data_IF_612636662091
#
_entry.id   IF_612636662091
#
_cell.length_a   1.000
_cell.length_b   1.000
_cell.length_c   1.000
_cell.angle_alpha   90.00
_cell.angle_beta   90.00
_cell.angle_gamma   90.00
#
_symmetry.space_group_name_H-M   'P 1'
#
loop_
_entity.id
_entity.type
_entity.pdbx_description
1 polymer ?
#
# COMPACT_ATOMS: atom_id res chain seq x y z
N UNK A 1 -49.30 62.48 -0.63
CA UNK A 1 -49.56 61.05 -0.20
C UNK A 1 -48.09 60.62 -0.80
N UNK A 2 -46.99 60.70 -0.41
CA UNK A 2 -45.53 60.19 -1.32
C UNK A 2 -45.29 59.10 -1.54
N UNK A 3 -45.51 58.42 -2.23
CA UNK A 3 -45.44 57.14 -2.85
C UNK A 3 -43.65 56.79 -2.16
N UNK A 4 -43.14 56.23 -1.42
CA UNK A 4 -41.74 55.60 -1.09
C UNK A 4 -41.71 54.60 -2.28
N UNK A 5 -41.14 55.29 -3.43
CA UNK A 5 -40.92 53.82 -4.20
C UNK A 5 -39.34 52.66 -3.68
N UNK A 6 -40.15 52.10 -3.16
CA UNK A 6 -38.67 50.65 -2.23
C UNK A 6 -38.28 50.36 -3.38
N UNK A 7 -36.80 50.90 -4.21
CA UNK A 7 -36.26 49.64 -4.71
C UNK A 7 -36.02 48.65 -4.15
N UNK A 8 -35.98 47.61 -5.01
CA UNK A 8 -35.33 46.32 -4.12
C UNK A 8 -33.53 46.52 -3.85
N UNK A 9 -33.11 46.57 -2.96
CA UNK A 9 -31.51 46.18 -2.41
C UNK A 9 -31.09 45.58 -3.36
N UNK A 10 -30.30 45.29 -4.09
CA UNK A 10 -29.33 43.86 -4.78
C UNK A 10 -28.38 44.07 -3.99
N UNK A 11 -28.10 42.32 -4.08
CA UNK A 11 -26.72 41.98 -3.26
C UNK A 11 -25.46 42.81 -4.08
N UNK A 12 -24.84 43.54 -3.66
CA UNK A 12 -23.61 43.95 -4.52
C UNK A 12 -22.58 42.59 -4.46
N UNK A 13 -22.18 41.46 -3.64
CA UNK A 13 -21.51 40.71 -4.16
C UNK A 13 -21.92 39.11 -4.67
N UNK A 14 -23.19 39.72 -5.56
CA UNK A 14 -24.16 38.63 -6.45
C UNK A 14 -22.95 37.77 -7.64
N UNK A 15 -21.94 38.31 -8.20
CA UNK A 15 -20.83 38.02 -9.03
C UNK A 15 -19.61 37.10 -8.03
N UNK A 16 -19.40 37.35 -7.16
CA UNK A 16 -18.23 36.58 -6.16
C UNK A 16 -18.14 35.52 -6.37
N UNK A 17 -16.92 35.17 -6.91
CA UNK A 17 -16.98 33.55 -6.97
C UNK A 17 -16.47 32.47 -6.02
N UNK A 18 -16.17 33.11 -4.64
CA UNK A 18 -15.33 32.67 -3.83
C UNK A 18 -16.88 32.63 -2.74
N UNK A 19 -17.38 32.14 -2.19
CA UNK A 19 -18.49 31.72 -1.34
C UNK A 19 -18.09 32.49 -0.16
N UNK A 20 -16.81 32.25 0.74
CA UNK A 20 -16.62 33.01 2.08
C UNK A 20 -16.70 34.54 1.80
N UNK A 21 -15.96 35.04 0.82
CA UNK A 21 -16.29 36.61 0.46
C UNK A 21 -17.66 36.97 -0.23
N UNK A 22 -17.78 36.13 -0.72
CA UNK A 22 -19.66 36.68 -1.31
C UNK A 22 -20.30 36.57 0.04
N UNK A 23 -20.34 35.78 1.05
CA UNK A 23 -20.92 35.97 2.53
C UNK A 23 -20.25 36.91 3.06
N UNK A 24 -18.96 37.47 2.92
CA UNK A 24 -18.12 38.68 4.10
C UNK A 24 -17.86 37.73 5.14
N UNK A 25 -17.27 36.41 5.21
CA UNK A 25 -17.17 36.24 6.67
C UNK A 25 -15.63 35.35 6.30
N UNK A 26 -14.75 35.20 6.90
CA UNK A 26 -13.78 34.64 7.01
C UNK A 26 -13.50 33.08 6.82
N UNK A 27 -12.34 32.11 6.20
CA UNK A 27 -12.55 30.93 5.48
C UNK A 27 -12.53 30.13 7.02
N UNK A 28 -12.21 30.70 8.06
CA UNK A 28 -11.71 30.15 9.41
C UNK A 28 -13.09 30.47 10.11
N UNK A 29 -14.07 31.37 9.84
CA UNK A 29 -15.24 31.62 10.27
C UNK A 29 -16.25 30.23 11.15
N UNK A 30 -16.74 30.35 12.18
CA UNK A 30 -18.03 28.83 12.70
C UNK A 30 -19.11 28.78 11.79
N UNK A 31 -19.55 27.30 12.52
CA UNK A 31 -20.74 27.18 11.67
C UNK A 31 -22.18 28.37 12.12
N UNK A 32 -21.97 28.88 13.00
CA UNK A 32 -22.98 29.96 13.72
C UNK A 32 -22.23 30.62 13.08
N UNK A 33 -21.54 31.48 12.71
CA UNK A 33 -20.81 33.05 12.09
C UNK A 33 -21.57 32.57 10.36
N UNK A 34 -21.20 31.55 9.94
CA UNK A 34 -22.05 31.38 8.97
C UNK A 34 -23.46 31.15 8.57
N UNK A 35 -23.81 31.16 9.19
CA UNK A 35 -25.55 30.76 9.68
C UNK A 35 -26.19 32.11 9.79
N UNK A 36 -25.54 32.91 10.97
CA UNK A 36 -25.84 34.33 11.04
C UNK A 36 -25.77 35.00 10.06
N UNK A 37 -24.56 35.02 9.07
CA UNK A 37 -23.96 36.00 8.22
C UNK A 37 -25.16 35.49 6.80
N UNK A 38 -25.57 34.19 6.41
CA UNK A 38 -26.54 33.49 5.63
C UNK A 38 -27.99 34.14 6.80
N UNK A 39 -28.44 34.35 7.37
CA UNK A 39 -29.45 34.92 7.95
C UNK A 39 -30.00 36.65 8.05
N UNK A 40 -28.57 37.05 8.41
CA UNK A 40 -28.64 38.39 8.15
C UNK A 40 -28.20 39.09 6.68
N UNK A 41 -27.67 38.62 5.54
CA UNK A 41 -27.99 38.89 4.39
C UNK A 41 -29.15 38.64 3.61
N UNK A 42 -29.77 37.30 4.02
CA UNK A 42 -31.20 37.17 3.10
C UNK A 42 -31.77 37.98 3.77
N UNK A 43 -32.06 38.82 4.83
CA UNK A 43 -33.45 39.28 5.25
C UNK A 43 -33.17 40.66 5.04
N UNK A 44 -31.56 41.17 4.55
CA UNK A 44 -31.60 42.41 4.05
C UNK A 44 -31.73 42.54 2.82
N UNK A 45 -32.06 41.15 1.98
CA UNK A 45 -32.42 41.53 0.10
C UNK A 45 -33.45 40.80 0.05
N UNK A 46 -34.28 40.34 1.00
CA UNK A 46 -35.89 40.01 0.19
C UNK A 46 -36.54 40.04 -0.67
N UNK A 47 -36.49 41.41 -0.86
CA UNK A 47 -36.86 41.68 -2.18
C UNK A 47 -35.86 41.38 -3.50
N UNK A 48 -35.01 40.75 -3.29
CA UNK A 48 -34.56 40.23 -4.77
C UNK A 48 -34.30 38.75 -4.71
N UNK A 49 -34.91 38.30 -5.44
CA UNK A 49 -34.71 37.12 -6.06
C UNK A 49 -33.46 36.21 -6.37
N UNK A 50 -32.76 36.80 -7.09
CA UNK A 50 -31.34 36.76 -7.82
C UNK A 50 -30.29 36.62 -6.48
N UNK A 51 -30.46 37.97 -5.79
CA UNK A 51 -29.84 38.16 -4.14
C UNK A 51 -29.69 36.92 -3.44
N UNK A 52 -31.39 36.23 -3.23
CA UNK A 52 -31.45 35.26 -1.86
C UNK A 52 -30.39 34.43 -2.80
N UNK A 53 -30.69 33.98 -4.13
CA UNK A 53 -29.99 32.51 -4.68
C UNK A 53 -28.61 32.36 -4.19
N UNK A 54 -28.11 33.55 -4.56
CA UNK A 54 -26.71 33.71 -4.73
C UNK A 54 -26.11 33.61 -3.39
N UNK A 55 -26.73 34.17 -2.58
CA UNK A 55 -26.42 33.80 -0.99
C UNK A 55 -26.82 32.99 -0.54
N UNK A 56 -28.03 31.91 -1.00
CA UNK A 56 -27.51 30.07 -0.61
C UNK A 56 -27.32 29.51 -1.36
N UNK A 57 -26.53 29.81 -2.29
CA UNK A 57 -25.76 29.21 -2.78
C UNK A 57 -24.31 29.27 -2.48
N UNK A 58 -24.16 30.34 -1.68
CA UNK A 58 -22.45 30.47 -1.43
C UNK A 58 -22.60 29.58 0.06
N UNK A 59 -23.39 29.36 0.75
CA UNK A 59 -23.90 29.16 1.85
C UNK A 59 -23.69 27.27 1.58
N UNK A 60 -24.82 26.70 0.83
CA UNK A 60 -24.21 25.25 0.55
C UNK A 60 -23.08 24.83 -0.29
N UNK A 61 -21.96 25.42 -0.47
CA UNK A 61 -20.86 25.49 -0.93
C UNK A 61 -20.15 25.43 -0.28
N UNK A 62 -19.72 25.96 0.94
CA UNK A 62 -19.51 26.63 2.27
C UNK A 62 -19.58 24.78 2.98
N UNK A 63 -20.27 24.59 2.70
CA UNK A 63 -21.36 23.35 3.84
C UNK A 63 -20.67 22.02 3.55
N UNK A 64 -20.76 22.16 1.61
CA UNK A 64 -20.09 20.62 0.71
C UNK A 64 -18.78 20.99 1.41
N UNK A 65 -17.80 22.22 1.07
CA UNK A 65 -16.29 22.16 1.36
C UNK A 65 -16.16 21.71 2.56
N UNK A 66 -16.73 21.90 3.53
CA UNK A 66 -16.24 21.08 4.90
C UNK A 66 -16.53 20.13 5.07
N UNK A 67 -17.76 19.72 4.48
CA UNK A 67 -17.64 18.33 4.26
C UNK A 67 -17.10 17.58 3.32
N UNK A 68 -16.19 17.86 2.31
CA UNK A 68 -15.17 17.43 1.52
C UNK A 68 -14.38 17.21 2.72
N UNK A 69 -14.04 18.40 3.21
CA UNK A 69 -12.20 18.21 4.05
C UNK A 69 -12.36 17.48 5.29
N UNK A 70 -13.82 17.05 6.04
CA UNK A 70 -14.23 16.46 6.44
C UNK A 70 -13.99 14.53 6.52
N UNK A 71 -13.89 14.41 5.05
CA UNK A 71 -14.26 13.23 4.56
C UNK A 71 -12.78 12.48 4.18
N UNK A 72 -11.91 13.53 3.65
CA UNK A 72 -11.20 13.37 2.78
C UNK A 72 -10.06 14.36 3.66
N UNK A 73 -9.62 14.27 4.83
CA UNK A 73 -8.65 14.88 5.11
C UNK A 73 -7.25 15.01 4.34
N UNK A 74 -6.61 16.12 3.76
CA UNK A 74 -5.32 15.90 2.96
C UNK A 74 -4.47 14.70 3.29
N UNK A 75 -4.25 13.79 3.29
CA UNK A 75 -3.44 12.47 3.60
C UNK A 75 -2.38 13.04 3.08
N UNK A 76 -1.31 13.84 3.31
CA UNK A 76 0.26 14.04 2.58
C UNK A 76 1.05 12.62 3.09
N UNK A 77 0.84 11.62 2.46
CA UNK A 77 0.94 10.69 2.15
C UNK A 77 2.68 10.85 2.12
N UNK A 78 3.36 11.28 2.00
CA UNK A 78 4.52 11.83 2.08
C UNK A 78 5.17 11.91 3.22
N UNK A 79 4.51 12.45 4.29
CA UNK A 79 4.48 12.80 5.68
C UNK A 79 4.41 11.86 6.48
N UNK A 80 3.17 10.72 6.52
CA UNK A 80 2.82 10.09 6.88
C UNK A 80 3.72 8.34 6.74
N UNK A 81 4.28 8.53 5.18
CA UNK A 81 5.41 7.38 4.85
C UNK A 81 6.65 7.75 5.46
N UNK A 82 6.63 9.38 5.36
CA UNK A 82 8.29 9.18 6.48
C UNK A 82 8.28 8.93 7.91
N UNK A 83 6.96 8.95 8.79
CA UNK A 83 7.01 9.10 9.73
C UNK A 83 6.75 7.05 10.27
N UNK A 84 6.63 6.50 9.40
CA UNK A 84 6.02 4.97 9.30
C UNK A 84 7.59 4.49 9.04
N UNK A 85 8.27 4.89 8.14
CA UNK A 85 10.05 4.42 8.03
C UNK A 85 10.85 5.02 8.97
N UNK A 86 10.58 5.97 9.63
CA UNK A 86 10.91 6.08 11.39
C UNK A 86 10.56 5.26 12.50
N UNK A 87 9.80 4.91 12.55
CA UNK A 87 9.10 3.84 13.45
C UNK A 87 10.23 2.85 14.07
N UNK A 88 10.65 2.84 15.36
CA UNK A 88 11.59 1.68 15.93
C UNK A 88 10.89 0.23 15.50
N UNK A 89 9.65 0.05 15.36
CA UNK A 89 8.62 -1.31 15.05
C UNK A 89 9.52 -1.77 13.66
N UNK A 90 9.70 -0.33 12.03
CA UNK A 90 9.58 -0.77 10.78
C UNK A 90 11.40 -1.57 11.01
N UNK A 91 12.08 -0.19 11.61
CA UNK A 91 13.91 0.04 11.68
C UNK A 91 13.48 -1.91 12.14
N UNK A 92 13.51 -1.94 13.26
CA UNK A 92 13.43 -3.53 14.00
C UNK A 92 13.40 -4.68 12.81
N UNK A 93 12.37 -4.83 12.01
CA UNK A 93 12.03 -5.64 10.67
C UNK A 93 13.01 -5.79 9.69
N UNK A 94 13.39 -4.10 9.63
CA UNK A 94 14.50 -3.89 7.91
C UNK A 94 15.82 -4.09 9.06
N UNK A 95 16.17 -3.95 10.07
CA UNK A 95 17.17 -4.53 10.43
C UNK A 95 18.07 -5.76 10.12
N UNK A 96 16.32 -6.94 10.15
CA UNK A 96 16.38 -8.03 9.91
C UNK A 96 16.34 -8.66 8.51
N UNK A 97 15.70 -8.03 7.87
CA UNK A 97 15.84 -7.87 6.21
C UNK A 97 16.37 -6.59 5.33
N UNK A 98 17.56 -6.65 5.66
CA UNK A 98 19.30 -6.42 4.44
C UNK A 98 18.48 -5.97 2.96
N UNK A 99 18.09 -5.29 2.22
CA UNK A 99 17.98 -5.40 0.60
C UNK A 99 19.30 -6.07 0.15
N UNK A 100 19.48 -7.15 -0.01
CA UNK A 100 20.92 -7.35 -0.60
C UNK A 100 21.07 -6.59 -1.99
N UNK A 101 22.34 -6.40 -2.72
CA UNK A 101 22.67 -5.64 -3.58
C UNK A 101 21.79 -6.65 -5.30
N UNK A 102 21.45 -5.94 -5.70
CA UNK A 102 20.09 -6.18 -7.37
C UNK A 102 20.87 -6.92 -8.10
N UNK A 103 22.65 -7.36 -8.03
CA UNK A 103 23.18 -7.99 -9.39
C UNK A 103 23.00 -9.23 -8.13
N UNK A 104 23.36 -9.32 -6.59
CA UNK A 104 23.33 -10.70 -6.13
C UNK A 104 21.54 -11.09 -6.27
N UNK A 105 20.68 -10.51 -5.91
CA UNK A 105 19.19 -11.07 -6.51
C UNK A 105 19.17 -11.66 -7.41
N UNK A 106 19.66 -10.73 -8.95
CA UNK A 106 19.59 -11.31 -10.26
C UNK A 106 20.43 -13.09 -10.38
N UNK A 107 21.22 -13.14 -10.20
CA UNK A 107 22.41 -13.99 -10.01
C UNK A 107 21.91 -15.15 -8.74
N UNK A 108 21.20 -14.84 -7.63
CA UNK A 108 20.83 -16.39 -7.44
C UNK A 108 19.34 -16.93 -8.02
N UNK A 109 18.62 -15.64 -8.41
CA UNK A 109 17.35 -15.69 -9.38
C UNK A 109 17.44 -17.09 -10.51
N UNK A 110 18.36 -16.56 -10.96
CA UNK A 110 18.88 -17.60 -12.04
C UNK A 110 19.04 -18.67 -12.00
N UNK A 111 20.07 -18.83 -11.32
CA UNK A 111 20.59 -20.16 -10.07
C UNK A 111 19.21 -21.07 -9.72
N UNK A 112 18.17 -20.21 -8.97
CA UNK A 112 16.93 -21.09 -8.76
C UNK A 112 16.33 -21.72 -9.81
N UNK A 113 16.11 -20.77 -10.23
CA UNK A 113 15.22 -20.72 -12.05
C UNK A 113 15.88 -21.92 -13.11
N UNK A 114 17.19 -21.91 -13.16
CA UNK A 114 18.01 -22.79 -13.88
C UNK A 114 17.58 -24.55 -12.93
N UNK A 115 17.76 -24.48 -11.80
CA UNK A 115 17.63 -25.35 -11.25
C UNK A 115 15.52 -26.06 -11.06
N UNK A 116 14.83 -25.36 -10.75
CA UNK A 116 13.72 -25.59 -11.09
C UNK A 116 13.48 -25.81 -12.39
N UNK A 117 13.97 -25.26 -13.57
CA UNK A 117 13.35 -25.68 -15.23
C UNK A 117 14.06 -27.16 -15.18
N UNK A 118 15.77 -27.23 -14.74
CA UNK A 118 15.98 -28.55 -14.96
C UNK A 118 15.27 -29.67 -14.09
N UNK A 119 14.59 -29.64 -13.48
CA UNK A 119 14.01 -30.00 -11.84
C UNK A 119 12.35 -30.59 -12.95
N UNK A 120 11.80 -30.21 -13.47
CA UNK A 120 10.84 -29.83 -14.24
C UNK A 120 11.07 -30.75 -15.63
N UNK A 121 12.00 -30.35 -16.69
CA UNK A 121 12.22 -31.08 -17.33
C UNK A 121 13.01 -32.50 -17.41
N UNK A 122 13.59 -33.01 -16.19
CA UNK A 122 14.32 -33.96 -15.98
C UNK A 122 13.96 -34.63 -14.94
N UNK A 123 12.85 -35.60 -14.26
CA UNK A 123 12.32 -35.88 -13.32
C UNK A 123 13.10 -37.23 -13.13
N UNK A 124 14.00 -37.01 -12.53
CA UNK A 124 14.73 -38.54 -11.59
C UNK A 124 13.89 -39.45 -11.66
N UNK A 125 14.75 -40.72 -11.69
CA UNK A 125 13.78 -42.19 -11.34
C UNK A 125 13.52 -42.36 -9.40
N UNK A 126 14.33 -41.86 -8.85
CA UNK A 126 14.08 -41.76 -7.88
C UNK A 126 13.88 -40.33 -6.87
N UNK A 127 13.08 -39.44 -7.67
CA UNK A 127 12.58 -37.67 -7.40
C UNK A 127 13.87 -37.00 -7.70
N UNK A 128 13.45 -35.75 -7.30
CA UNK A 128 14.73 -34.88 -7.36
C UNK A 128 15.56 -34.43 -6.46
N UNK A 129 15.59 -35.82 -5.53
CA UNK A 129 16.28 -35.62 -4.19
C UNK A 129 17.95 -34.95 -4.52
N UNK A 130 18.77 -35.46 -5.36
CA UNK A 130 19.89 -34.97 -6.12
C UNK A 130 20.32 -33.06 -5.81
N UNK A 131 18.94 -32.90 -7.27
CA UNK A 131 18.76 -31.33 -7.44
C UNK A 131 18.61 -30.30 -6.25
N UNK A 132 17.68 -31.29 -5.02
CA UNK A 132 17.33 -30.60 -3.65
C UNK A 132 18.83 -30.49 -3.01
N UNK A 133 19.21 -31.44 -2.99
CA UNK A 133 20.34 -31.22 -2.51
C UNK A 133 21.73 -30.23 -2.88
N UNK A 134 21.78 -30.12 -4.13
CA UNK A 134 22.72 -28.89 -5.00
C UNK A 134 22.19 -27.85 -4.87
N UNK A 135 20.94 -27.87 -4.40
CA UNK A 135 19.97 -26.49 -4.38
C UNK A 135 20.32 -26.06 -2.92
N UNK A 136 20.54 -26.76 -1.91
CA UNK A 136 20.84 -26.75 -0.50
C UNK A 136 22.56 -25.80 -0.15
N UNK A 137 23.54 -27.07 -0.87
CA UNK A 137 24.61 -26.63 -1.11
C UNK A 137 24.69 -24.96 -1.88
N UNK A 138 24.35 -24.64 -3.00
CA UNK A 138 23.86 -23.70 -3.61
C UNK A 138 23.33 -22.45 -2.71
N UNK A 139 22.53 -22.64 -1.90
CA UNK A 139 22.33 -21.58 -0.99
C UNK A 139 23.28 -21.43 0.49
N UNK A 140 23.27 -22.47 0.98
CA UNK A 140 24.43 -22.41 2.24
C UNK A 140 25.79 -21.56 1.36
N UNK A 141 26.31 -21.96 0.58
CA UNK A 141 27.04 -20.90 -0.18
C UNK A 141 27.15 -19.60 -0.38
N UNK A 142 26.13 -19.19 -0.99
CA UNK A 142 25.29 -18.09 -1.37
C UNK A 142 24.92 -17.00 -0.10
N UNK A 143 24.57 -17.37 1.22
CA UNK A 143 24.64 -16.89 2.58
C UNK A 143 25.84 -16.98 3.26
N UNK A 144 26.83 -17.96 2.51
CA UNK A 144 28.44 -17.46 3.36
C UNK A 144 29.26 -16.62 2.59
N UNK A 145 28.87 -16.38 1.40
CA UNK A 145 29.64 -15.21 0.41
C UNK A 145 29.29 -14.09 0.78
N UNK A 146 27.78 -13.91 1.71
CA UNK A 146 27.26 -12.97 1.81
C UNK A 146 27.75 -12.24 3.52
N UNK A 147 27.64 -13.18 4.55
CA UNK A 147 27.79 -12.75 5.46
C UNK A 147 29.13 -13.47 6.35
N UNK A 148 30.30 -13.83 5.22
CA UNK A 148 31.19 -14.37 5.35
C UNK A 148 31.67 -15.35 6.30
N UNK A 149 30.26 -15.78 7.18
CA UNK A 149 31.09 -16.72 8.67
C UNK A 149 29.79 -18.05 8.49
N UNK A 150 30.69 -19.02 8.48
CA UNK A 150 30.13 -20.49 7.89
C UNK A 150 29.11 -20.79 8.87
N UNK A 151 28.56 -20.66 10.31
CA UNK A 151 28.27 -21.21 11.06
C UNK A 151 26.81 -20.14 10.59
N UNK A 152 26.92 -19.07 10.65
CA UNK A 152 25.31 -18.52 10.41
C UNK A 152 25.05 -18.87 9.11
N UNK A 153 26.06 -19.00 8.06
CA UNK A 153 25.32 -20.29 6.53
C UNK A 153 24.84 -21.34 6.99
N UNK A 154 25.36 -21.86 8.21
CA UNK A 154 24.45 -23.36 7.91
C UNK A 154 23.45 -23.48 8.95
N UNK A 155 23.01 -22.33 9.77
CA UNK A 155 21.48 -22.50 10.56
C UNK A 155 20.68 -21.83 9.61
N UNK A 156 21.62 -20.92 8.84
CA UNK A 156 20.37 -20.58 7.42
C UNK A 156 19.95 -21.03 6.82
N UNK A 157 20.90 -21.95 6.34
CA UNK A 157 20.92 -22.97 5.29
C UNK A 157 20.04 -24.14 5.42
N UNK A 158 19.94 -24.42 7.02
CA UNK A 158 19.31 -25.39 7.25
C UNK A 158 18.21 -25.43 8.05
N UNK A 159 18.05 -24.35 8.43
CA UNK A 159 16.40 -23.35 9.11
C UNK A 159 15.65 -23.03 8.16
N UNK A 160 16.36 -22.87 6.81
CA UNK A 160 15.71 -22.63 5.78
C UNK A 160 14.92 -23.91 4.82
N UNK A 161 15.56 -24.73 5.12
CA UNK A 161 15.73 -26.13 4.50
C UNK A 161 14.23 -26.66 5.28
N UNK A 162 14.31 -26.75 6.44
CA UNK A 162 13.41 -27.03 7.71
C UNK A 162 12.10 -26.75 7.30
N UNK A 163 12.09 -25.20 6.94
CA UNK A 163 10.83 -24.41 6.75
C UNK A 163 10.51 -24.62 5.40
N UNK A 164 11.15 -24.92 4.56
CA UNK A 164 10.81 -24.70 3.50
C UNK A 164 10.14 -26.59 3.24
N UNK A 165 10.65 -28.00 3.75
CA UNK A 165 10.40 -29.10 3.59
C UNK A 165 8.97 -28.74 4.39
N UNK A 166 8.44 -28.31 5.66
CA UNK A 166 7.37 -28.30 6.28
C UNK A 166 6.24 -27.57 5.78
N UNK A 167 6.77 -26.69 4.64
CA UNK A 167 5.65 -25.70 4.03
C UNK A 167 5.22 -26.72 2.78
N UNK A 168 6.51 -27.23 2.62
CA UNK A 168 5.79 -28.18 1.07
C UNK A 168 5.41 -29.55 1.63
N UNK A 169 5.56 -29.98 2.83
CA UNK A 169 4.58 -30.87 3.16
C UNK A 169 3.51 -30.80 3.43
N UNK A 170 3.01 -29.49 4.40
CA UNK A 170 1.71 -29.20 4.19
C UNK A 170 1.32 -28.49 3.28
N UNK A 171 1.77 -28.41 2.09
CA UNK A 171 0.85 -27.61 0.59
C UNK A 171 0.40 -29.08 0.18
N UNK A 172 1.34 -30.45 0.48
CA UNK A 172 1.12 -31.58 0.40
C UNK A 172 -0.39 -32.22 0.05
N UNK A 173 -0.33 -32.15 1.78
CA UNK A 173 -1.55 -32.74 2.51
C UNK A 173 -2.69 -31.47 2.92
N UNK A 174 -2.66 -30.50 2.61
CA UNK A 174 -3.72 -29.27 3.02
C UNK A 174 -4.23 -28.75 1.70
N UNK A 175 -4.72 -29.28 0.47
CA UNK A 175 -5.35 -29.34 -0.76
C UNK A 175 -4.78 -28.16 -1.85
N UNK A 176 -3.63 -29.14 -2.58
CA UNK A 176 -3.53 -28.69 -4.20
C UNK A 176 -3.60 -29.31 -4.80
N UNK A 177 -4.70 -29.53 -5.67
CA UNK A 177 -4.60 -30.97 -6.45
C UNK A 177 -3.64 -30.47 -7.43
N UNK A 178 -2.64 -31.54 -8.12
CA UNK A 178 -1.53 -31.10 -8.68
C UNK A 178 -1.80 -30.51 -9.95
N UNK A 179 -1.35 -28.98 -9.98
CA UNK A 179 -1.33 -28.07 -11.22
C UNK A 179 -1.00 -29.09 -12.47
N UNK A 180 0.18 -29.69 -12.26
CA UNK A 180 0.67 -30.73 -13.40
C UNK A 180 -0.20 -32.01 -12.74
N UNK A 181 -1.05 -32.49 -14.19
CA UNK A 181 -2.01 -34.16 -14.13
C UNK A 181 -0.42 -35.08 -13.95
N UNK A 182 -0.25 -35.91 -13.08
CA UNK A 182 0.45 -37.05 -13.22
C UNK A 182 1.21 -37.46 -11.88
N UNK A 183 1.86 -38.98 -11.43
CA UNK A 183 1.97 -39.57 -10.36
C UNK A 183 3.18 -39.02 -9.29
N UNK A 184 3.26 -38.45 -10.47
CA UNK A 184 5.07 -37.21 -10.12
C UNK A 184 4.84 -36.07 -10.34
N UNK A 185 3.72 -35.61 -10.23
CA UNK A 185 3.67 -34.07 -10.20
C UNK A 185 3.55 -33.07 -8.67
N UNK A 186 3.26 -34.05 -8.00
CA UNK A 186 3.11 -33.53 -6.08
C UNK A 186 4.62 -33.49 -5.54
N UNK A 187 5.56 -33.97 -5.91
CA UNK A 187 7.00 -33.92 -5.51
C UNK A 187 7.74 -32.77 -6.45
N UNK A 188 7.40 -32.53 -8.09
CA UNK A 188 7.71 -31.40 -8.75
C UNK A 188 7.46 -29.98 -8.01
N UNK A 189 5.77 -30.02 -7.60
CA UNK A 189 5.28 -28.90 -6.62
C UNK A 189 5.76 -28.67 -5.50
N UNK A 190 6.47 -29.77 -4.35
CA UNK A 190 6.74 -29.41 -3.35
C UNK A 190 8.38 -28.93 -3.35
N UNK A 191 9.13 -29.64 -4.55
CA UNK A 191 10.74 -29.35 -5.04
C UNK A 191 10.35 -27.59 -5.37
N UNK A 192 9.60 -27.14 -6.26
CA UNK A 192 9.53 -25.75 -6.46
C UNK A 192 9.51 -24.83 -5.41
N UNK A 193 7.88 -24.70 -5.07
CA UNK A 193 8.16 -24.17 -3.56
C UNK A 193 9.18 -24.23 -2.43
N UNK A 194 10.22 -25.45 -2.52
CA UNK A 194 11.36 -25.14 -1.91
C UNK A 194 12.40 -24.57 -2.31
N UNK A 195 12.66 -24.29 -3.63
CA UNK A 195 13.50 -23.68 -4.62
C UNK A 195 13.21 -22.02 -4.22
N UNK A 196 11.29 -21.78 -4.17
CA UNK A 196 11.34 -20.10 -3.49
C UNK A 196 11.73 -19.77 -2.24
N UNK A 197 11.21 -20.76 -1.33
CA UNK A 197 11.63 -20.53 0.06
C UNK A 197 12.88 -20.40 0.32
N UNK A 198 14.40 -20.93 -0.30
CA UNK A 198 15.55 -21.12 0.01
C UNK A 198 15.92 -19.52 -0.63
N UNK A 199 15.46 -19.61 -1.90
CA UNK A 199 15.92 -18.29 -2.59
C UNK A 199 15.42 -17.04 -1.54
N UNK A 200 14.18 -16.83 -1.61
CA UNK A 200 13.93 -15.82 -0.14
C UNK A 200 14.74 -15.89 0.57
N UNK A 201 15.23 -17.01 1.41
CA UNK A 201 15.82 -16.91 2.41
C UNK A 201 17.34 -16.69 1.69
N UNK A 202 17.99 -16.96 1.47
CA UNK A 202 19.18 -16.22 0.97
C UNK A 202 19.07 -14.93 0.09
N UNK A 203 18.19 -14.33 -0.15
CA UNK A 203 18.48 -13.18 -0.28
C UNK A 203 18.04 -12.14 0.64
N UNK A 204 17.09 -12.50 1.34
CA UNK A 204 16.23 -11.62 2.51
C UNK A 204 16.53 -11.87 3.70
N UNK A 205 16.87 -12.99 4.07
CA UNK A 205 17.49 -13.51 5.52
C UNK A 205 18.75 -12.79 5.90
N UNK A 206 19.43 -12.19 7.16
CA UNK A 206 20.33 -12.12 8.00
C UNK A 206 21.09 -12.55 8.81
#
# INVERSE_FOLDING_TARGET
>A
MTYIVIHPYIFPRINVKDPYKRLGISKEASEDEIQGARNFLVQRYIGHKPSIDAIESAHDKIIMQQFYDRKNPKINIKKKVREVTQSKVMLAITSRFRTPSSNFIVKTSIAFVILGALTVLFPTEEGPTLQVAISLIATMYFIHDRLKNKLRAFLYGAGTFILSWLVGTFLMVSVIPPIIKGRRSLEVTTSLISYVLLWVSSTYLR
#
